data_IF_116729443152
#
_entry.id   IF_116729443152
#
_cell.length_a   1.000
_cell.length_b   1.000
_cell.length_c   1.000
_cell.angle_alpha   90.00
_cell.angle_beta   90.00
_cell.angle_gamma   90.00
#
_symmetry.space_group_name_H-M   'P 1'
#
loop_
_entity.id
_entity.type
_entity.pdbx_description
1 polymer ?
#
# COMPACT_ATOMS: atom_id res chain seq x y z
N UNK A 1 10.22 10.72 -14.42
CA UNK A 1 11.00 9.95 -13.92
C UNK A 1 12.10 9.54 -15.15
N UNK A 2 12.03 8.86 -15.86
CA UNK A 2 12.76 8.27 -16.76
C UNK A 2 13.36 9.32 -17.89
N UNK A 3 12.70 10.04 -18.35
CA UNK A 3 12.82 11.37 -19.28
C UNK A 3 13.70 12.38 -18.58
N UNK A 4 13.68 12.53 -17.46
CA UNK A 4 14.08 13.60 -16.41
C UNK A 4 15.80 13.02 -15.54
N UNK A 5 15.53 11.59 -15.74
CA UNK A 5 16.55 10.67 -15.32
C UNK A 5 17.68 10.88 -16.53
N UNK A 6 16.96 10.63 -17.87
CA UNK A 6 18.05 10.94 -18.80
C UNK A 6 18.63 12.12 -19.24
N UNK A 7 18.13 13.17 -18.53
CA UNK A 7 18.16 15.06 -18.97
C UNK A 7 19.43 15.12 -17.94
N UNK A 8 19.29 14.06 -16.91
CA UNK A 8 20.94 14.89 -16.32
C UNK A 8 22.19 14.29 -16.59
N UNK A 9 22.06 12.77 -17.57
CA UNK A 9 23.42 12.94 -18.17
C UNK A 9 24.16 11.64 -17.21
N UNK A 10 23.54 11.36 -16.37
CA UNK A 10 24.00 10.18 -15.26
C UNK A 10 24.12 8.88 -16.40
N UNK A 11 24.88 8.00 -16.18
CA UNK A 11 25.12 7.04 -16.60
C UNK A 11 23.85 5.92 -16.36
N UNK A 12 24.00 5.61 -15.13
CA UNK A 12 23.49 4.29 -14.36
C UNK A 12 22.70 4.91 -12.97
N UNK A 13 21.63 4.45 -12.61
CA UNK A 13 20.71 4.57 -11.15
C UNK A 13 21.90 4.14 -10.10
N UNK A 14 21.72 4.72 -8.69
CA UNK A 14 22.79 4.89 -7.56
C UNK A 14 22.34 3.85 -7.17
N UNK A 15 20.93 3.84 -6.93
CA UNK A 15 19.95 2.36 -6.28
C UNK A 15 19.70 1.45 -6.72
N UNK A 16 19.03 0.25 -6.09
CA UNK A 16 17.92 -0.40 -6.79
C UNK A 16 16.94 0.38 -7.46
N UNK A 17 16.44 -0.12 -8.51
CA UNK A 17 14.97 0.70 -8.73
C UNK A 17 14.51 -0.47 -9.58
N UNK A 18 12.99 -0.36 -10.19
CA UNK A 18 12.42 -1.06 -10.71
C UNK A 18 11.18 -0.64 -11.51
N UNK A 19 10.96 0.03 -12.98
CA UNK A 19 10.05 -0.25 -13.47
C UNK A 19 8.53 -1.75 -13.45
N UNK A 20 7.08 -0.88 -13.52
CA UNK A 20 6.12 -2.06 -13.58
C UNK A 20 5.28 -1.69 -14.31
N UNK A 21 4.75 -2.29 -15.27
CA UNK A 21 3.93 -2.16 -16.28
C UNK A 21 2.17 -2.44 -16.22
N UNK A 22 1.74 -1.48 -14.84
CA UNK A 22 0.31 -2.25 -15.16
C UNK A 22 -0.75 -1.17 -15.08
N UNK A 23 -0.13 0.20 -15.25
CA UNK A 23 -1.60 1.50 -15.50
C UNK A 23 -1.76 1.27 -17.15
N UNK A 24 -1.28 0.33 -18.16
CA UNK A 24 -1.77 0.71 -18.81
C UNK A 24 -2.43 -0.43 -19.94
N UNK A 25 -3.31 -1.05 -18.66
CA UNK A 25 -3.82 -2.54 -19.75
C UNK A 25 -5.58 -2.37 -19.01
N UNK A 26 -6.40 -1.59 -20.54
CA UNK A 26 -7.25 -1.22 -20.21
C UNK A 26 -8.32 -2.99 -19.79
N UNK A 27 -9.62 -3.15 -18.87
CA UNK A 27 -10.19 -3.83 -18.95
C UNK A 27 -11.05 -4.17 -19.81
N UNK A 28 -11.54 -4.61 -20.92
CA UNK A 28 -12.37 -4.34 -21.81
C UNK A 28 -13.41 -6.23 -22.14
N UNK A 29 -12.53 -7.11 -22.26
CA UNK A 29 -13.01 -8.43 -22.74
C UNK A 29 -12.62 -9.45 -21.92
N UNK A 30 -11.51 -9.46 -20.66
CA UNK A 30 -10.76 -9.62 -19.88
C UNK A 30 -9.17 -10.39 -20.33
N UNK A 31 -9.02 -10.86 -19.08
CA UNK A 31 -7.34 -11.28 -19.01
C UNK A 31 -6.48 -10.65 -20.19
N UNK A 32 -6.47 -12.44 -20.82
CA UNK A 32 -5.58 -12.39 -21.76
C UNK A 32 -5.71 -11.65 -23.34
N UNK A 33 -6.99 -11.49 -23.66
CA UNK A 33 -7.37 -10.25 -24.79
C UNK A 33 -6.76 -9.25 -24.13
N UNK A 34 -7.11 -8.55 -23.17
CA UNK A 34 -6.79 -6.86 -23.20
C UNK A 34 -5.64 -7.02 -22.58
N UNK A 35 -4.84 -8.14 -22.22
CA UNK A 35 -2.90 -8.00 -21.86
C UNK A 35 -2.38 -7.94 -23.37
N UNK A 36 -3.13 -9.00 -24.60
CA UNK A 36 -2.82 -8.43 -25.51
C UNK A 36 -2.46 -7.53 -26.20
N UNK A 37 -3.82 -6.99 -26.04
CA UNK A 37 -4.14 -5.88 -26.89
C UNK A 37 -3.68 -4.34 -26.19
N UNK A 38 -3.37 -4.32 -24.98
CA UNK A 38 -2.62 -3.60 -24.29
C UNK A 38 -0.64 -3.57 -24.74
N UNK A 39 -0.45 -4.40 -24.76
CA UNK A 39 1.48 -4.97 -25.74
C UNK A 39 0.98 -4.13 -27.06
N UNK A 40 0.09 -4.84 -27.68
CA UNK A 40 0.06 -4.05 -29.13
C UNK A 40 -0.03 -2.73 -29.42
N UNK A 41 -0.81 -1.77 -28.37
CA UNK A 41 -1.57 -0.66 -28.08
C UNK A 41 0.04 0.73 -27.55
N UNK A 42 0.59 -0.13 -26.67
CA UNK A 42 1.50 0.61 -25.77
C UNK A 42 2.73 -0.12 -26.31
N UNK A 43 3.39 -0.68 -27.38
CA UNK A 43 4.24 -1.08 -27.57
C UNK A 43 5.52 -0.11 -27.73
N UNK A 44 5.56 1.04 -28.36
CA UNK A 44 6.22 2.15 -27.73
C UNK A 44 6.52 2.44 -26.76
N UNK A 45 5.49 2.78 -25.59
CA UNK A 45 6.21 2.98 -24.09
C UNK A 45 6.90 1.58 -23.69
N UNK A 46 6.36 0.90 -24.07
CA UNK A 46 7.03 -0.53 -23.48
C UNK A 46 8.14 -0.49 -23.57
N UNK A 47 8.71 -1.01 -24.60
CA UNK A 47 10.32 -0.61 -25.42
C UNK A 47 10.97 0.29 -25.50
N UNK A 48 10.14 1.58 -25.04
CA UNK A 48 11.10 2.81 -24.03
C UNK A 48 11.15 2.15 -22.60
N UNK A 49 10.51 1.84 -21.70
CA UNK A 49 10.83 1.46 -20.85
C UNK A 49 11.85 0.61 -20.19
N UNK A 50 11.38 -0.41 -21.17
CA UNK A 50 12.11 -2.20 -21.20
C UNK A 50 13.99 -1.27 -21.46
N UNK A 51 14.02 -0.56 -22.31
CA UNK A 51 15.22 -0.08 -23.14
C UNK A 51 16.06 1.01 -22.35
N UNK A 52 15.52 1.64 -21.80
CA UNK A 52 15.48 2.75 -20.92
C UNK A 52 16.57 2.02 -19.61
N UNK A 53 15.67 1.04 -18.85
CA UNK A 53 15.75 -0.09 -17.69
C UNK A 53 17.05 -0.60 -18.12
N UNK A 54 17.52 -1.19 -19.17
CA UNK A 54 18.12 -2.22 -19.71
C UNK A 54 19.59 -1.23 -19.80
N UNK A 55 19.56 -0.01 -20.19
CA UNK A 55 21.02 1.44 -20.13
C UNK A 55 20.85 1.48 -19.00
N UNK A 56 20.18 2.15 -18.41
CA UNK A 56 20.80 2.96 -16.78
C UNK A 56 20.33 1.93 -15.85
N UNK A 57 20.24 0.38 -15.39
CA UNK A 57 20.41 -0.39 -14.67
C UNK A 57 18.99 -0.63 -13.80
N UNK A 58 18.23 -0.37 -14.31
CA UNK A 58 16.52 -0.40 -13.96
C UNK A 58 15.96 -1.65 -13.99
N UNK A 59 15.62 -2.58 -13.64
CA UNK A 59 14.61 -3.82 -13.08
C UNK A 59 13.56 -3.58 -13.84
N UNK A 60 12.98 -4.58 -14.85
CA UNK A 60 11.81 -4.34 -15.38
C UNK A 60 10.79 -5.25 -15.19
N UNK A 61 9.60 -5.27 -14.71
CA UNK A 61 8.39 -5.93 -14.84
C UNK A 61 7.73 -6.03 -16.22
N UNK A 62 7.36 -6.73 -16.45
CA UNK A 62 7.24 -6.92 -18.31
C UNK A 62 5.23 -6.80 -17.69
N UNK A 63 4.51 -6.17 -18.77
CA UNK A 63 3.45 -6.35 -18.71
C UNK A 63 2.12 -7.53 -18.95
N UNK A 64 1.36 -7.53 -17.56
CA UNK A 64 0.99 -8.72 -17.04
C UNK A 64 1.65 -9.11 -15.67
N UNK A 65 2.60 -8.55 -15.63
CA UNK A 65 3.61 -9.37 -14.40
C UNK A 65 2.74 -8.54 -12.79
N UNK A 66 1.51 -7.69 -12.61
CA UNK A 66 1.27 -7.59 -11.82
C UNK A 66 1.27 -6.22 -11.47
N UNK A 67 0.43 -5.66 -10.47
CA UNK A 67 0.25 -4.39 -9.88
C UNK A 67 1.58 -4.00 -9.25
N UNK A 68 2.16 -2.39 -9.27
CA UNK A 68 3.39 -2.57 -8.66
C UNK A 68 3.44 -2.79 -6.90
N UNK A 69 2.37 -2.66 -6.43
CA UNK A 69 2.48 -2.47 -4.80
C UNK A 69 2.77 -4.17 -4.25
N UNK A 70 2.03 -4.83 -5.00
CA UNK A 70 1.83 -6.46 -4.99
C UNK A 70 3.04 -6.60 -4.85
N UNK A 71 4.06 -6.74 -6.70
CA UNK A 71 5.23 -7.00 -6.42
C UNK A 71 6.13 -6.64 -5.44
N UNK A 72 5.90 -5.16 -5.27
CA UNK A 72 6.53 -5.10 -4.20
C UNK A 72 6.00 -5.50 -2.81
N UNK A 73 5.39 -5.89 -2.07
CA UNK A 73 5.22 -6.54 -0.93
C UNK A 73 5.68 -8.37 -1.06
N UNK A 74 5.79 -8.81 -2.22
CA UNK A 74 6.26 -9.77 -2.27
C UNK A 74 7.49 -9.96 -2.98
N UNK A 75 8.35 -9.50 -2.98
CA UNK A 75 10.02 -9.31 -3.49
C UNK A 75 10.52 -8.05 -3.07
N UNK A 76 10.29 -6.98 -2.60
CA UNK A 76 10.83 -5.81 -2.77
C UNK A 76 10.84 -5.55 -1.42
N UNK A 77 9.76 -5.41 -0.43
CA UNK A 77 9.81 -5.12 0.76
C UNK A 77 10.05 -5.51 1.93
N UNK A 78 10.64 -5.23 3.00
CA UNK A 78 11.09 -6.02 4.40
C UNK A 78 10.90 -4.79 5.59
N UNK A 79 10.89 -5.47 6.64
CA UNK A 79 11.53 -4.65 7.74
C UNK A 79 12.20 -3.54 7.81
N UNK A 80 12.15 -2.49 8.26
CA UNK A 80 13.35 -1.37 7.95
C UNK A 80 13.80 -0.95 7.06
N UNK A 81 13.07 -1.37 5.88
CA UNK A 81 13.29 -0.92 4.21
C UNK A 81 12.85 0.67 4.45
N UNK A 82 13.61 1.60 3.62
CA UNK A 82 13.22 3.41 3.14
C UNK A 82 12.47 3.16 2.21
N UNK A 83 11.80 3.01 1.50
CA UNK A 83 11.24 2.53 -0.09
C UNK A 83 10.42 4.10 -0.63
N UNK A 84 10.87 4.57 -1.74
CA UNK A 84 10.14 5.39 -2.65
C UNK A 84 9.96 5.22 -3.42
N UNK A 85 8.10 5.54 -3.86
CA UNK A 85 7.61 5.09 -5.23
C UNK A 85 7.02 6.50 -6.09
N UNK A 86 7.37 6.41 -7.40
CA UNK A 86 6.33 7.51 -8.15
C UNK A 86 4.71 7.06 -8.03
N UNK A 87 4.11 6.64 -7.25
CA UNK A 87 2.93 6.66 -6.59
C UNK A 87 2.40 6.52 -5.03
N UNK A 88 0.94 6.68 -5.16
CA UNK A 88 0.31 6.93 -3.79
C UNK A 88 0.03 6.15 -3.28
N UNK A 89 -0.15 4.68 -3.36
CA UNK A 89 -0.25 3.82 -2.81
C UNK A 89 0.85 3.53 -2.60
N UNK A 90 2.41 3.50 -2.58
CA UNK A 90 3.34 3.05 -2.47
C UNK A 90 3.50 3.03 -0.31
N UNK A 91 2.35 3.46 0.27
CA UNK A 91 2.56 2.52 1.81
C UNK A 91 1.99 1.51 1.84
N UNK A 92 1.50 0.60 0.86
CA UNK A 92 0.87 -0.50 1.19
C UNK A 92 2.45 -1.42 1.64
N UNK A 93 3.43 -0.97 1.17
CA UNK A 93 4.63 -1.75 1.51
C UNK A 93 4.84 -1.81 3.08
N UNK A 94 4.20 -0.89 3.88
CA UNK A 94 4.71 -0.57 5.35
C UNK A 94 4.04 -1.81 6.42
N UNK A 95 2.77 -2.43 5.60
CA UNK A 95 2.46 -4.15 6.24
C UNK A 95 3.71 -5.11 6.13
N UNK A 96 4.47 -4.57 5.66
CA UNK A 96 5.51 -5.45 5.57
C UNK A 96 7.12 -4.76 7.00
N UNK A 97 6.43 -4.00 7.75
CA UNK A 97 7.09 -3.32 8.68
C UNK A 97 8.60 -2.06 7.99
N UNK A 98 8.60 -1.79 6.59
CA UNK A 98 9.10 -0.76 5.61
C UNK A 98 8.15 0.75 6.18
N UNK A 99 9.27 1.71 6.02
CA UNK A 99 8.48 3.30 5.56
C UNK A 99 8.46 3.27 4.19
N UNK A 100 7.38 3.39 3.48
CA UNK A 100 7.29 3.48 2.23
C UNK A 100 6.96 4.87 2.19
N UNK A 101 7.06 5.09 1.06
CA UNK A 101 6.86 6.81 0.68
C UNK A 101 6.04 7.22 -0.68
N UNK A 102 4.92 7.63 -0.96
CA UNK A 102 4.78 7.97 -2.33
C UNK A 102 5.41 9.61 -2.95
N UNK A 103 5.74 9.06 -4.02
CA UNK A 103 6.43 10.56 -4.35
C UNK A 103 6.70 10.93 -6.01
N UNK A 104 6.84 12.55 -6.40
CA UNK A 104 6.89 12.74 -7.51
C UNK A 104 8.18 12.14 -8.05
N UNK A 105 7.65 12.19 -9.77
CA UNK A 105 8.91 11.30 -10.69
C UNK A 105 10.27 12.53 -10.46
N UNK A 106 10.34 13.64 -9.92
CA UNK A 106 11.41 14.41 -9.57
C UNK A 106 12.12 13.69 -8.64
N UNK A 107 11.51 13.80 -7.42
CA UNK A 107 12.49 12.84 -6.13
C UNK A 107 12.87 11.59 -6.18
N UNK A 108 11.95 10.80 -7.20
CA UNK A 108 12.54 9.22 -7.34
C UNK A 108 13.95 9.68 -8.31
N UNK A 109 14.20 10.75 -9.08
CA UNK A 109 15.38 10.75 -9.77
C UNK A 109 16.48 11.48 -8.85
N UNK A 110 16.37 12.09 -8.05
CA UNK A 110 17.31 12.63 -6.78
C UNK A 110 17.96 11.48 -6.21
N UNK A 111 17.23 10.50 -5.62
CA UNK A 111 17.51 9.18 -5.23
C UNK A 111 18.57 8.26 -6.32
N UNK A 112 17.63 8.67 -7.64
CA UNK A 112 18.61 7.67 -8.76
C UNK A 112 19.60 7.99 -8.98
N UNK A 113 20.20 9.59 -8.84
CA UNK A 113 21.06 10.20 -9.13
C UNK A 113 21.69 10.22 -7.87
N UNK A 114 21.68 9.59 -6.67
CA UNK A 114 22.46 9.82 -5.67
C UNK A 114 22.32 11.18 -4.50
N UNK A 115 21.30 11.83 -5.11
CA UNK A 115 21.14 13.17 -4.62
C UNK A 115 20.37 12.70 -2.92
N UNK A 116 20.57 13.39 -1.84
CA UNK A 116 19.94 13.64 -0.75
C UNK A 116 18.26 13.50 -1.03
N UNK A 117 18.15 12.65 -1.03
CA UNK A 117 16.03 13.44 -0.74
C UNK A 117 15.74 13.60 0.47
N UNK A 118 14.88 14.92 -0.07
CA UNK A 118 14.13 15.93 1.61
C UNK A 118 12.72 15.16 1.72
N UNK A 119 12.77 15.10 2.89
CA UNK A 119 11.12 14.73 3.58
C UNK A 119 10.98 15.63 4.68
N UNK A 120 9.84 16.34 4.80
CA UNK A 120 9.92 17.13 5.91
C UNK A 120 9.41 16.38 7.04
N UNK A 121 9.82 16.64 7.85
CA UNK A 121 9.74 15.67 9.30
C UNK A 121 8.54 15.62 9.93
N UNK A 122 7.88 14.19 9.81
CA UNK A 122 6.53 14.06 9.79
C UNK A 122 5.79 14.03 11.44
N UNK A 123 4.83 14.09 11.89
CA UNK A 123 3.98 14.25 13.24
C UNK A 123 3.50 12.38 12.92
N UNK A 124 3.36 12.10 13.95
CA UNK A 124 3.05 10.25 14.44
C UNK A 124 1.93 10.34 14.78
N UNK A 125 0.59 9.48 14.05
CA UNK A 125 -0.65 9.14 14.62
C UNK A 125 -0.66 8.00 14.77
N UNK A 126 -0.43 8.05 16.55
CA UNK A 126 -1.06 6.51 16.83
C UNK A 126 -2.18 5.29 16.82
N UNK A 127 -2.92 4.53 15.88
CA UNK A 127 -3.87 3.40 15.90
C UNK A 127 -3.38 2.43 16.82
N UNK A 128 -3.78 2.38 17.75
CA UNK A 128 -4.03 1.75 18.65
C UNK A 128 -5.39 0.27 18.50
N UNK A 129 -4.89 -0.84 18.21
CA UNK A 129 -5.10 -1.96 17.89
C UNK A 129 -5.61 -2.71 18.85
N UNK A 130 -7.22 -3.10 19.30
CA UNK A 130 -7.14 -4.08 20.35
C UNK A 130 -7.88 -5.04 20.02
N UNK A 131 -8.04 -6.02 20.76
CA UNK A 131 -9.40 -6.79 20.25
C UNK A 131 -8.87 -8.21 18.94
N UNK A 132 -9.80 -8.75 18.39
CA UNK A 132 -9.38 -9.69 17.34
C UNK A 132 -10.37 -9.34 16.31
N UNK A 133 -10.21 -9.16 14.91
CA UNK A 133 -11.25 -9.25 13.68
C UNK A 133 -12.20 -10.75 13.83
N UNK A 134 -13.65 -10.40 13.56
CA UNK A 134 -14.08 -11.69 13.49
C UNK A 134 -15.13 -11.42 12.94
N UNK A 135 -15.73 -12.66 12.13
CA UNK A 135 -17.20 -13.01 11.15
C UNK A 135 -16.68 -12.07 9.78
N UNK A 136 -17.43 -11.36 9.46
CA UNK A 136 -17.51 -10.66 7.77
C UNK A 136 -16.35 -9.23 8.22
N UNK A 137 -15.82 -9.00 9.46
CA UNK A 137 -15.10 -7.82 9.57
C UNK A 137 -13.51 -8.02 9.05
N UNK A 138 -13.03 -7.13 8.15
CA UNK A 138 -11.42 -7.67 7.36
C UNK A 138 -10.90 -6.31 8.48
N UNK A 139 -9.62 -6.58 6.89
CA UNK A 139 -8.39 -5.24 7.80
C UNK A 139 -8.67 -3.94 6.78
N UNK A 140 -9.41 -4.65 5.70
CA UNK A 140 -10.08 -2.81 5.45
C UNK A 140 -11.29 -3.00 5.91
N UNK A 141 -11.78 -2.99 7.00
CA UNK A 141 -12.50 -1.92 7.85
C UNK A 141 -12.21 -1.25 8.73
N UNK A 142 -10.66 -2.01 9.30
CA UNK A 142 -10.27 -1.09 10.03
C UNK A 142 -9.82 0.48 9.12
N UNK A 143 -9.15 0.06 8.36
CA UNK A 143 -8.86 1.44 7.46
C UNK A 143 -9.96 2.52 7.26
N UNK A 144 -10.89 1.65 6.54
CA UNK A 144 -12.23 2.38 6.29
C UNK A 144 -12.68 3.32 7.36
N UNK A 145 -12.88 2.92 8.69
CA UNK A 145 -12.85 3.32 10.04
C UNK A 145 -11.97 4.16 10.31
N UNK A 146 -10.81 3.96 10.48
CA UNK A 146 -9.59 5.08 10.44
C UNK A 146 -9.73 6.55 9.78
N UNK A 147 -10.44 6.19 8.43
CA UNK A 147 -10.55 7.06 7.23
C UNK A 147 -11.96 8.28 7.48
N UNK A 148 -12.63 7.77 8.21
CA UNK A 148 -13.81 7.83 8.94
C UNK A 148 -13.57 9.06 9.94
N UNK A 149 -12.62 8.44 10.76
CA UNK A 149 -12.54 9.43 11.79
C UNK A 149 -11.66 10.75 11.46
N UNK A 150 -10.83 10.18 10.11
CA UNK A 150 -9.71 11.56 10.16
C UNK A 150 -9.92 12.12 9.44
N UNK A 151 -10.89 12.02 8.51
CA UNK A 151 -11.23 12.44 6.91
C UNK A 151 -9.90 12.64 5.75
N UNK A 152 -10.72 13.17 4.89
CA UNK A 152 -9.59 13.01 3.64
C UNK A 152 -8.30 13.75 4.09
N UNK A 153 -8.43 14.95 5.07
CA UNK A 153 -7.70 15.78 5.49
C UNK A 153 -6.52 15.14 6.72
N UNK A 154 -7.14 14.58 7.54
CA UNK A 154 -6.53 13.92 9.00
C UNK A 154 -4.93 14.00 8.96
N UNK A 155 -4.86 13.03 8.27
CA UNK A 155 -3.14 12.67 7.90
C UNK A 155 -2.11 13.53 7.54
N UNK A 156 -2.73 14.56 7.43
CA UNK A 156 -1.13 15.36 5.88
C UNK A 156 -0.24 15.43 7.09
N UNK A 157 0.79 15.31 6.27
CA UNK A 157 2.22 15.72 7.12
C UNK A 157 2.07 15.05 8.11
N UNK A 158 1.84 13.51 8.41
CA UNK A 158 2.02 12.78 9.63
C UNK A 158 2.17 11.35 8.77
N UNK A 159 2.93 10.76 10.12
CA UNK A 159 2.50 8.99 9.50
C UNK A 159 2.05 8.19 10.47
N UNK A 160 1.09 7.44 10.00
CA UNK A 160 0.15 6.73 10.63
C UNK A 160 0.50 5.22 11.09
N UNK A 161 1.36 5.14 12.56
CA UNK A 161 1.96 4.21 12.90
C UNK A 161 0.66 3.33 13.76
N UNK A 162 0.79 2.02 13.55
CA UNK A 162 -0.25 0.95 14.18
C UNK A 162 -0.01 0.44 15.56
N UNK A 163 0.02 0.32 16.47
CA UNK A 163 0.38 -0.67 17.33
C UNK A 163 -0.72 -1.15 18.51
N UNK A 164 -0.32 -1.75 19.67
CA UNK A 164 -0.97 -2.88 20.32
C UNK A 164 -1.22 -3.94 20.16
N UNK A 165 -2.33 -4.94 20.84
CA UNK A 165 -2.32 -6.09 20.89
C UNK A 165 -3.27 -6.88 19.99
N UNK A 166 -4.40 -5.76 19.32
CA UNK A 166 -4.82 -6.67 18.33
C UNK A 166 -4.09 -6.16 16.64
N UNK A 167 -2.55 -6.20 16.66
CA UNK A 167 -1.90 -5.69 15.73
C UNK A 167 -1.07 -7.22 15.43
N UNK A 168 -1.15 -8.28 15.90
CA UNK A 168 -1.05 -9.73 15.91
C UNK A 168 -2.37 -10.44 15.35
N UNK A 169 -3.30 -10.19 15.31
CA UNK A 169 -4.49 -10.66 15.15
C UNK A 169 -4.29 -10.34 13.44
N UNK A 170 -3.67 -9.53 12.82
CA UNK A 170 -3.92 -8.98 11.27
C UNK A 170 -2.60 -9.79 10.63
N UNK A 171 -3.14 -10.29 9.20
CA UNK A 171 -2.47 -10.79 8.90
C UNK A 171 -1.66 -9.67 7.81
N UNK A 172 0.02 -10.47 7.12
CA UNK A 172 0.65 -9.11 6.58
C UNK A 172 -0.32 -8.64 5.28
N UNK A 173 -0.64 -9.07 4.80
CA UNK A 173 -1.06 -8.70 3.53
C UNK A 173 -2.50 -7.78 4.02
N UNK A 174 -2.86 -8.19 5.11
CA UNK A 174 -4.39 -7.27 5.31
C UNK A 174 -3.56 -6.06 6.23
N UNK A 175 -2.23 -6.13 6.75
CA UNK A 175 -1.74 -5.13 7.49
C UNK A 175 -1.17 -3.96 5.97
N UNK A 176 -0.99 -4.47 4.80
CA UNK A 176 -0.53 -4.10 3.91
C UNK A 176 -2.02 -3.08 3.06
N UNK A 177 -2.73 -3.92 3.23
CA UNK A 177 -4.16 -3.17 2.47
C UNK A 177 -4.52 -1.72 3.73
N UNK A 178 -4.22 -2.25 5.07
CA UNK A 178 -4.41 -1.15 5.64
C UNK A 178 -3.41 0.07 5.42
N UNK A 179 -2.43 0.03 5.53
CA UNK A 179 -1.18 0.82 5.15
C UNK A 179 -1.56 1.93 3.77
N UNK A 180 -1.90 0.80 2.57
CA UNK A 180 -2.10 1.10 1.48
C UNK A 180 -3.72 2.52 1.12
N UNK A 181 -4.34 2.10 1.78
CA UNK A 181 -5.48 2.80 1.97
C UNK A 181 -5.23 4.30 3.14
N UNK A 182 -3.99 4.03 3.83
CA UNK A 182 -4.05 5.21 4.31
C UNK A 182 -3.29 6.76 3.57
N UNK A 183 -2.88 6.23 2.31
CA UNK A 183 -3.04 7.72 1.02
C UNK A 183 -4.08 8.52 1.04
N UNK A 184 -5.50 8.11 1.24
CA UNK A 184 -6.41 8.63 1.29
C UNK A 184 -7.00 9.35 2.05
N UNK A 185 -6.49 9.71 3.49
CA UNK A 185 -6.09 10.36 4.53
C UNK A 185 -4.82 11.53 4.27
N UNK A 186 -4.33 11.49 3.23
CA UNK A 186 -3.33 12.81 3.10
C UNK A 186 -2.20 12.08 3.93
N UNK A 187 -1.84 10.45 4.64
CA UNK A 187 -0.97 10.35 5.30
C UNK A 187 0.38 10.36 4.58
N UNK A 188 1.60 10.59 5.32
CA UNK A 188 3.10 10.77 4.35
C UNK A 188 3.42 9.12 3.90
N UNK A 189 3.21 8.39 5.16
CA UNK A 189 3.02 6.80 5.14
C UNK A 189 2.19 6.28 6.49
N UNK A 190 1.83 4.75 6.11
CA UNK A 190 1.76 4.59 7.44
C UNK A 190 2.91 2.67 7.30
N UNK A 191 2.46 2.37 8.68
CA UNK A 191 3.83 1.58 9.14
C UNK A 191 2.49 0.58 10.73
N UNK A 192 3.52 -0.65 10.11
CA UNK A 192 3.13 -1.94 11.01
C UNK A 192 4.53 -2.00 11.99
N UNK A 193 4.84 -2.49 13.01
CA UNK A 193 5.85 -3.03 13.50
C UNK A 193 6.11 -4.45 13.11
N UNK A 194 7.42 -4.90 13.15
CA UNK A 194 7.94 -6.18 13.02
C UNK A 194 7.22 -7.28 13.53
N UNK A 195 6.22 -8.26 12.58
CA UNK A 195 5.99 -9.44 13.99
C UNK A 195 6.20 -10.59 13.58
N UNK A 196 5.24 -11.55 14.31
CA UNK A 196 5.63 -12.43 13.36
C UNK A 196 4.19 -13.35 11.72
N UNK A 197 3.38 -12.75 11.70
CA UNK A 197 2.67 -12.42 10.43
C UNK A 197 3.52 -12.28 9.33
N UNK A 198 4.26 -11.12 9.24
CA UNK A 198 5.55 -10.74 8.85
C UNK A 198 6.71 -11.95 8.44
N UNK A 199 7.14 -12.22 9.74
CA UNK A 199 8.38 -13.18 9.17
C UNK A 199 7.65 -14.76 8.70
N UNK A 200 6.12 -14.91 8.83
CA UNK A 200 5.39 -15.93 7.78
C UNK A 200 5.51 -15.56 6.28
N UNK A 201 4.92 -14.52 6.27
CA UNK A 201 5.19 -14.05 4.80
C UNK A 201 6.25 -13.82 4.23
N UNK A 202 7.21 -13.71 4.73
CA UNK A 202 8.56 -13.47 4.55
C UNK A 202 8.77 -14.90 3.43
N UNK A 203 8.91 -15.84 4.74
CA UNK A 203 9.31 -17.11 4.24
C UNK A 203 8.26 -17.61 3.31
N UNK A 204 7.21 -17.67 3.29
CA UNK A 204 5.97 -18.40 2.56
C UNK A 204 6.82 -17.55 0.98
N UNK A 205 7.53 -16.53 0.73
CA UNK A 205 7.71 -15.63 -0.36
C UNK A 205 9.02 -15.89 -0.65
N UNK A 206 9.69 -17.15 -0.11
CA UNK A 206 11.01 -17.07 -0.61
C UNK A 206 11.78 -16.82 0.25
N UNK A 207 11.59 -15.59 1.37
CA UNK A 207 12.57 -14.61 1.73
C UNK A 207 12.94 -15.00 3.87
N UNK A 208 12.90 -16.46 3.72
CA UNK A 208 13.23 -16.52 5.02
C UNK A 208 14.88 -16.47 5.60
N UNK A 209 15.78 -15.96 4.84
CA UNK A 209 16.69 -15.07 5.16
C UNK A 209 16.29 -13.76 6.04
N UNK A 210 15.77 -13.05 5.31
CA UNK A 210 15.22 -11.62 6.01
C UNK A 210 14.87 -11.65 6.88
N UNK A 211 13.70 -12.90 7.29
CA UNK A 211 12.91 -12.74 8.15
C UNK A 211 14.34 -13.00 9.27
N UNK A 212 15.09 -14.13 9.12
CA UNK A 212 15.85 -14.49 10.31
C UNK A 212 16.47 -13.11 10.85
N UNK A 213 17.21 -12.42 9.58
CA UNK A 213 17.80 -11.41 10.06
C UNK A 213 17.13 -9.98 10.95
N UNK A 214 15.62 -9.97 10.37
CA UNK A 214 14.56 -8.80 11.00
C UNK A 214 14.60 -9.32 12.34
N UNK A 215 14.76 -11.18 12.80
CA UNK A 215 14.43 -11.40 14.16
C UNK A 215 15.73 -10.70 14.87
N UNK A 216 17.16 -10.77 14.40
CA UNK A 216 18.23 -10.54 15.18
C UNK A 216 18.06 -8.99 15.48
N UNK A 217 17.61 -8.08 14.57
CA UNK A 217 17.37 -6.57 14.89
C UNK A 217 16.31 -6.15 15.47
N UNK A 218 15.29 -6.92 15.93
CA UNK A 218 13.52 -6.97 16.18
C UNK A 218 13.27 -5.56 17.01
N UNK A 219 14.55 -5.28 18.20
CA UNK A 219 14.48 -4.13 19.21
C UNK A 219 14.57 -3.04 17.90
N UNK A 220 14.81 -2.99 16.96
CA UNK A 220 14.74 -1.41 16.11
C UNK A 220 13.80 -1.57 14.93
N UNK A 221 13.08 -2.47 14.74
CA UNK A 221 11.86 -2.58 13.90
C UNK A 221 10.89 -2.56 14.35
N UNK A 222 10.67 -2.16 15.85
CA UNK A 222 9.55 -1.95 16.65
C UNK A 222 9.26 -0.48 17.51
N UNK A 223 8.48 -0.04 17.94
CA UNK A 223 8.24 1.35 18.38
C UNK A 223 9.19 0.78 20.16
N UNK A 224 9.84 2.10 20.56
CA UNK A 224 10.60 1.90 21.46
C UNK A 224 9.23 2.06 23.01
N UNK A 225 9.58 1.43 23.90
CA UNK A 225 8.44 1.46 25.26
C UNK A 225 7.76 2.74 25.69
N UNK A 226 6.76 3.31 25.44
CA UNK A 226 6.72 5.08 25.73
C UNK A 226 6.94 5.84 24.50
N UNK A 227 7.36 5.83 23.68
CA UNK A 227 7.11 6.50 22.66
C UNK A 227 6.01 7.68 22.97
N UNK A 228 5.95 8.73 22.32
CA UNK A 228 5.14 9.76 22.39
C UNK A 228 4.17 9.73 20.75
N UNK A 229 3.10 9.68 21.13
CA UNK A 229 2.53 10.11 19.57
C UNK A 229 1.35 11.22 19.52
N UNK A 230 1.33 12.47 18.21
CA UNK A 230 0.93 13.28 17.96
C UNK A 230 -0.26 13.30 19.11
N UNK A 231 -0.99 12.21 18.17
CA UNK A 231 -2.54 11.77 18.22
C UNK A 231 -2.29 10.43 18.56
N UNK A 232 -3.42 10.60 19.48
CA UNK A 232 -3.99 8.70 19.53
C UNK A 232 -5.15 8.49 19.03
N UNK A 233 -5.46 7.66 18.09
CA UNK A 233 -6.86 6.85 17.88
C UNK A 233 -7.19 5.58 18.49
N UNK A 234 -8.09 4.73 18.98
CA UNK A 234 -8.03 3.71 19.85
C UNK A 234 -9.32 2.80 18.85
N UNK A 235 -8.81 1.53 18.16
CA UNK A 235 -9.74 1.22 17.74
C UNK A 235 -10.17 -0.64 17.68
N UNK A 236 -11.16 -0.67 18.50
CA UNK A 236 -11.46 -2.41 19.21
C UNK A 236 -11.69 -3.26 18.17
N UNK A 237 -11.06 -4.33 17.59
CA UNK A 237 -11.10 -5.13 16.52
C UNK A 237 -12.41 -5.79 16.35
N UNK A 238 -12.97 -6.61 17.87
CA UNK A 238 -14.11 -7.21 18.27
C UNK A 238 -15.12 -6.78 17.90
N UNK A 239 -15.06 -5.49 18.03
CA UNK A 239 -16.68 -4.56 18.20
C UNK A 239 -16.36 -3.77 16.61
N UNK A 240 -15.53 -3.68 15.93
CA UNK A 240 -15.47 -3.45 14.39
C UNK A 240 -16.37 -4.23 13.36
N UNK A 241 -17.34 -3.35 12.82
CA UNK A 241 -18.04 -4.65 11.87
C UNK A 241 -17.85 -4.01 10.65
N UNK A 242 -18.17 -4.66 9.31
CA UNK A 242 -17.96 -4.29 8.24
C UNK A 242 -18.52 -3.51 7.86
N UNK A 243 -17.84 -1.87 6.73
CA UNK A 243 -17.99 -1.33 6.42
C UNK A 243 -18.07 -0.45 5.06
N UNK A 244 -18.81 0.08 4.42
CA UNK A 244 -18.39 1.32 2.69
C UNK A 244 -18.67 2.35 2.99
N UNK A 245 -17.66 3.10 2.18
CA UNK A 245 -17.16 3.90 2.12
C UNK A 245 -17.51 4.68 0.94
N UNK A 246 -18.58 5.89 0.83
CA UNK A 246 -18.63 6.40 -0.53
C UNK A 246 -19.91 7.27 -0.36
N UNK A 247 -20.54 7.87 -1.36
CA UNK A 247 -19.85 7.71 -2.54
C UNK A 247 -19.23 8.23 -3.20
N UNK A 248 -18.54 9.46 -2.97
CA UNK A 248 -17.59 10.09 -3.77
C UNK A 248 -16.91 10.81 -3.06
N UNK A 249 -16.40 10.40 -1.86
CA UNK A 249 -15.27 10.24 -0.29
C UNK A 249 -15.22 9.24 0.06
N UNK A 250 -13.74 8.78 0.17
CA UNK A 250 -13.00 7.63 0.68
C UNK A 250 -13.22 7.88 1.93
N UNK A 251 -13.90 8.96 2.64
CA UNK A 251 -14.23 9.10 4.50
C UNK A 251 -15.18 9.28 4.67
N UNK A 252 -16.66 9.03 3.84
CA UNK A 252 -17.50 8.66 3.69
C UNK A 252 -18.45 7.60 4.64
N UNK A 253 -17.55 7.04 6.07
CA UNK A 253 -18.00 5.68 5.95
C UNK A 253 -19.83 5.56 6.43
N UNK A 254 -19.94 4.22 6.31
CA UNK A 254 -21.09 3.90 6.42
C UNK A 254 -20.90 2.46 7.15
N UNK A 255 -21.64 1.71 7.83
CA UNK A 255 -22.05 0.21 8.18
C UNK A 255 -22.75 0.00 7.18
N UNK A 256 -22.47 -1.60 7.17
CA UNK A 256 -23.30 -2.36 5.90
C UNK A 256 -24.76 -2.33 6.64
N UNK A 257 -24.75 -2.26 7.57
CA UNK A 257 -26.52 -2.41 8.39
C UNK A 257 -27.37 -1.26 7.88
N UNK A 258 -26.46 -0.31 7.56
CA UNK A 258 -27.17 1.26 7.35
C UNK A 258 -27.67 1.75 5.91
N UNK A 259 -26.41 1.40 5.07
CA UNK A 259 -26.06 2.09 4.05
C UNK A 259 -27.33 1.91 2.78
N UNK A 260 -27.93 0.36 3.15
CA UNK A 260 -29.84 0.62 1.99
C UNK A 260 -30.37 2.03 2.62
N UNK A 261 -30.90 2.07 3.49
CA UNK A 261 -31.67 3.51 4.15
C UNK A 261 -30.46 4.51 3.80
N UNK A 262 -29.86 4.63 4.07
CA UNK A 262 -29.49 5.95 3.41
C UNK A 262 -29.10 6.33 2.24
N UNK A 263 -28.80 5.12 1.62
CA UNK A 263 -28.72 5.29 0.18
C UNK A 263 -30.57 5.81 -0.50
N UNK A 264 -31.29 4.86 0.08
CA UNK A 264 -32.95 5.32 -0.63
C UNK A 264 -33.08 6.39 -0.07
N UNK A 265 -32.70 7.42 1.32
CA UNK A 265 -32.84 8.62 2.05
C UNK A 265 -31.99 9.76 1.00
N UNK A 266 -30.85 9.86 0.61
CA UNK A 266 -29.92 10.24 -0.33
C UNK A 266 -29.97 10.56 -1.79
N UNK A 267 -31.46 9.36 -2.51
CA UNK A 267 -31.30 8.76 -3.78
C UNK A 267 -30.14 8.63 -4.30
N UNK A 268 -29.48 7.63 -3.87
CA UNK A 268 -27.86 7.00 -4.26
C UNK A 268 -28.56 5.48 -5.10
N UNK A 269 -28.24 4.93 -6.23
CA UNK A 269 -28.73 4.10 -6.86
C UNK A 269 -28.34 2.73 -5.88
N UNK A 270 -29.29 2.14 -5.88
CA UNK A 270 -29.85 1.07 -4.89
C UNK A 270 -29.32 -0.59 -5.67
N UNK A 271 -29.87 -0.41 -6.91
CA UNK A 271 -28.98 -1.36 -7.83
C UNK A 271 -27.46 -1.44 -8.22
N UNK A 272 -27.04 -2.37 -7.81
CA UNK A 272 -25.48 -2.70 -8.04
C UNK A 272 -25.13 -3.23 -8.89
N UNK A 273 -24.81 -2.59 -9.93
CA UNK A 273 -24.36 -2.79 -11.65
C UNK A 273 -23.33 -3.63 -11.78
N UNK A 274 -22.00 -3.41 -10.90
CA UNK A 274 -21.19 -4.33 -11.05
C UNK A 274 -20.54 -4.41 -9.97
N UNK A 275 -20.05 -5.55 -9.23
CA UNK A 275 -19.33 -5.41 -7.91
C UNK A 275 -17.83 -6.18 -8.48
N UNK A 276 -16.66 -5.06 -8.26
CA UNK A 276 -15.45 -5.25 -8.67
C UNK A 276 -14.28 -5.59 -7.16
N UNK A 277 -13.66 -6.73 -7.48
CA UNK A 277 -12.56 -6.85 -6.28
C UNK A 277 -11.06 -7.02 -6.74
N UNK A 278 -10.23 -6.81 -6.34
CA UNK A 278 -8.76 -6.67 -6.69
C UNK A 278 -8.56 -5.21 -6.78
N UNK A 279 -7.25 -5.07 -7.31
CA UNK A 279 -6.58 -3.77 -7.34
C UNK A 279 -5.82 -4.19 -6.19
N UNK A 280 -4.99 -3.34 -6.12
CA UNK A 280 -3.56 -3.49 -5.19
C UNK A 280 -3.83 -3.23 -3.62
N UNK A 281 -5.34 -2.51 -3.43
CA UNK A 281 -5.64 -3.04 -1.86
C UNK A 281 -6.26 -3.99 -1.39
N UNK A 282 -6.91 -5.11 -2.16
CA UNK A 282 -7.54 -6.28 -2.21
C UNK A 282 -7.54 -7.30 -3.06
N UNK A 283 -5.59 -7.42 -3.53
CA UNK A 283 -5.72 -8.39 -4.44
C UNK A 283 -4.98 -9.81 -4.04
N UNK A 284 -4.50 -9.90 -2.56
CA UNK A 284 -3.95 -10.73 -1.82
C UNK A 284 -4.49 -12.34 -2.21
N UNK A 285 -3.58 -13.76 -1.89
CA UNK A 285 -4.55 -14.80 -1.51
C UNK A 285 -5.59 -15.21 -0.40
N UNK A 286 -5.55 -14.49 0.63
CA UNK A 286 -6.42 -14.40 1.52
C UNK A 286 -7.41 -13.22 0.78
N UNK A 287 -7.88 -12.76 0.25
CA UNK A 287 -8.70 -11.70 -0.31
C UNK A 287 -9.65 -12.41 -1.30
N UNK A 288 -8.70 -13.60 -1.83
CA UNK A 288 -9.47 -13.99 -3.07
C UNK A 288 -9.94 -15.51 -2.65
N UNK A 289 -9.28 -16.20 -1.13
CA UNK A 289 -9.78 -17.22 -0.92
C UNK A 289 -10.78 -16.93 0.30
N UNK A 290 -11.43 -15.72 0.53
CA UNK A 290 -12.37 -15.78 0.98
C UNK A 290 -13.71 -15.39 0.61
N UNK A 291 -14.39 -16.67 1.40
CA UNK A 291 -15.77 -17.41 1.48
C UNK A 291 -16.39 -17.13 2.84
#
# INVERSE_FOLDING_TARGET
AMLQFISSGLPKVAVPSTIHCDHLIEAQLGGEKDLQRAKDINQEVYNFLATAGAKYGVGFWKPGSGIIHQIILENYAYPGVMLIGTDSHTPNGGGLGGICIGVGGADAVDVMAGIAWELKCPKVIGVKLTGELSGWSSPKDVILKVAGILTVKGGTGAIIEYHGPGVDSISCTGMATICNMGAEIGATTSVFPYNHRMKTYLSKTGRAEIANMADEFQEHLKPDPGCSYDQLIEINLSELKPLINGPFTPDLAHTIEEIGSVAEKKGWPVNIRVGLIGSCTNSSYEDMGRS
#
